data_IF_567255039121
#
_entry.id   IF_567255039121
#
_cell.length_a   1.000
_cell.length_b   1.000
_cell.length_c   1.000
_cell.angle_alpha   90.00
_cell.angle_beta   90.00
_cell.angle_gamma   90.00
#
_symmetry.space_group_name_H-M   'P 1'
#
loop_
_entity.id
_entity.type
_entity.pdbx_description
1 polymer ?
#
# COMPACT_ATOMS: atom_id res chain seq x y z
N UNK A 1 -13.36 -22.23 46.59
CA UNK A 1 -11.53 -21.88 46.03
C UNK A 1 -12.66 -20.89 44.64
N UNK A 2 -12.65 -19.18 45.11
CA UNK A 2 -12.81 -18.32 43.71
C UNK A 2 -11.77 -19.19 42.79
N UNK A 3 -12.88 -18.63 41.61
CA UNK A 3 -12.25 -18.87 40.32
C UNK A 3 -11.66 -17.26 40.00
N UNK A 4 -10.61 -17.09 39.65
CA UNK A 4 -10.04 -15.61 39.48
C UNK A 4 -10.15 -15.64 37.87
N UNK A 5 -11.47 -15.22 37.56
CA UNK A 5 -11.57 -14.50 36.31
C UNK A 5 -10.84 -13.68 35.52
N UNK A 6 -9.69 -13.95 35.63
CA UNK A 6 -8.85 -12.86 34.93
C UNK A 6 -9.37 -12.82 33.58
N UNK A 7 -9.50 -11.70 33.08
CA UNK A 7 -9.82 -11.11 32.03
C UNK A 7 -8.70 -10.36 31.17
N UNK A 8 -8.14 -11.51 30.47
CA UNK A 8 -6.70 -10.74 29.69
C UNK A 8 -7.34 -9.51 28.80
N UNK A 9 -6.24 -8.51 29.24
CA UNK A 9 -6.34 -7.49 28.55
C UNK A 9 -5.56 -7.52 27.41
N UNK A 10 -5.79 -7.16 26.17
CA UNK A 10 -4.57 -6.56 25.56
C UNK A 10 -4.49 -5.29 25.21
N UNK A 11 -2.91 -5.38 25.78
CA UNK A 11 -2.44 -3.72 25.56
C UNK A 11 -2.08 -3.62 24.24
N UNK A 12 -1.88 -2.07 23.43
CA UNK A 12 -1.49 -1.56 22.30
C UNK A 12 -0.18 -0.81 22.62
N UNK A 13 0.97 -0.80 21.52
CA UNK A 13 2.00 -0.01 21.34
C UNK A 13 2.55 0.20 19.98
N UNK A 14 2.37 1.36 19.98
CA UNK A 14 3.07 1.63 18.72
C UNK A 14 4.85 1.94 18.53
N UNK A 15 5.80 2.03 17.74
CA UNK A 15 7.03 1.63 17.61
C UNK A 15 7.45 2.51 15.40
N UNK A 16 7.99 3.52 15.95
CA UNK A 16 8.37 4.20 14.15
C UNK A 16 8.86 3.26 13.45
N UNK A 17 9.25 2.39 13.15
CA UNK A 17 9.93 1.09 12.14
C UNK A 17 10.11 -0.14 13.25
N UNK A 18 9.81 -0.99 12.07
CA UNK A 18 10.17 -2.59 12.80
C UNK A 18 11.11 -2.45 13.88
N UNK A 19 11.55 -4.01 14.34
CA UNK A 19 12.55 -3.91 14.81
C UNK A 19 12.83 -3.25 16.35
N UNK A 20 12.17 -1.97 16.25
CA UNK A 20 12.51 -0.90 17.54
C UNK A 20 11.77 -1.65 18.33
N UNK A 21 12.14 -1.72 19.86
CA UNK A 21 11.25 -1.77 21.10
C UNK A 21 10.22 -0.98 20.98
N UNK A 22 8.79 -1.15 21.17
CA UNK A 22 7.57 -0.59 21.28
C UNK A 22 8.26 1.00 21.80
N UNK A 23 7.75 2.07 21.46
CA UNK A 23 8.32 2.97 21.80
C UNK A 23 7.42 3.91 22.87
N UNK A 24 5.98 3.99 22.39
CA UNK A 24 4.96 4.28 22.98
C UNK A 24 3.77 3.39 23.35
N UNK A 25 3.11 3.37 24.36
CA UNK A 25 1.68 2.78 24.80
C UNK A 25 0.68 3.33 23.78
N UNK A 26 -0.23 2.77 23.36
CA UNK A 26 -1.59 3.06 22.72
C UNK A 26 -2.68 3.43 23.42
N UNK A 27 -3.37 4.20 24.08
CA UNK A 27 -3.89 4.34 24.84
C UNK A 27 -5.26 4.51 24.34
N UNK A 28 -6.55 4.33 24.79
CA UNK A 28 -8.02 4.40 24.78
C UNK A 28 -8.41 5.69 24.37
N UNK A 29 -9.01 6.66 23.16
CA UNK A 29 -9.55 7.62 23.02
C UNK A 29 -10.49 7.74 22.28
N UNK A 30 -10.96 8.68 21.65
CA UNK A 30 -12.63 8.96 20.52
C UNK A 30 -12.00 8.73 19.48
N UNK A 31 -10.52 8.35 19.17
CA UNK A 31 -10.08 7.58 17.73
C UNK A 31 -9.51 6.40 17.62
N UNK A 32 -9.24 6.05 18.98
CA UNK A 32 -8.27 4.41 19.03
C UNK A 32 -9.77 3.27 20.19
N UNK A 33 -10.00 3.29 19.72
CA UNK A 33 -11.33 2.23 20.19
C UNK A 33 -10.54 0.69 20.41
N UNK A 34 -10.16 0.57 21.99
CA UNK A 34 -9.79 -0.77 22.27
C UNK A 34 -11.37 -2.19 22.52
N UNK A 35 -11.33 -2.88 22.24
CA UNK A 35 -12.77 -3.48 22.64
C UNK A 35 -11.90 -4.64 23.38
N UNK A 36 -12.21 -5.17 24.39
CA UNK A 36 -12.20 -6.82 24.86
C UNK A 36 -12.99 -7.70 24.17
N UNK A 37 -12.45 -8.23 23.26
CA UNK A 37 -14.28 -9.29 23.03
C UNK A 37 -14.07 -10.68 24.15
N UNK A 38 -15.37 -10.63 24.42
CA UNK A 38 -15.25 -11.49 25.79
C UNK A 38 -15.59 -13.02 25.88
N UNK A 39 -14.49 -13.16 24.72
CA UNK A 39 -13.89 -14.86 24.55
C UNK A 39 -12.24 -14.58 24.28
N UNK A 40 -11.51 -14.59 25.25
CA UNK A 40 -10.21 -14.25 25.72
C UNK A 40 -9.00 -14.73 24.75
N UNK A 41 -8.97 -14.20 23.24
CA UNK A 41 -8.17 -14.99 22.56
C UNK A 41 -7.44 -13.83 21.60
N UNK A 42 -8.82 -12.68 21.80
CA UNK A 42 -8.07 -11.58 20.37
C UNK A 42 -8.98 -10.56 21.15
N UNK A 43 -7.28 -9.84 20.91
CA UNK A 43 -7.23 -8.29 20.90
C UNK A 43 -8.08 -7.57 19.85
N UNK A 44 -8.54 -6.42 20.21
CA UNK A 44 -8.87 -5.82 18.59
C UNK A 44 -8.90 -4.01 19.33
N UNK A 45 -8.26 -3.57 17.93
CA UNK A 45 -7.91 -2.31 18.13
C UNK A 45 -8.82 -2.02 16.77
N UNK A 46 -9.67 -0.45 17.15
CA UNK A 46 -10.09 0.36 15.59
C UNK A 46 -9.66 1.57 15.95
N UNK A 47 -9.10 1.92 14.82
CA UNK A 47 -8.59 3.33 14.71
C UNK A 47 -9.39 4.37 13.50
N UNK A 48 -10.24 5.40 14.16
CA UNK A 48 -11.13 6.15 13.23
C UNK A 48 -10.42 7.29 13.11
N UNK A 49 -10.69 8.12 12.22
CA UNK A 49 -10.09 8.79 11.56
C UNK A 49 -8.81 8.99 11.54
N UNK A 50 -8.54 8.12 10.34
CA UNK A 50 -7.05 7.96 10.29
C UNK A 50 -6.55 9.10 9.72
N UNK A 51 -5.03 9.44 10.49
CA UNK A 51 -4.41 10.55 10.15
C UNK A 51 -2.86 10.29 9.35
N UNK A 52 -2.06 11.15 9.06
CA UNK A 52 -0.51 10.97 8.18
C UNK A 52 -0.24 10.91 9.61
N UNK A 53 0.03 11.16 10.76
CA UNK A 53 0.79 10.99 11.82
C UNK A 53 0.49 9.96 12.97
N UNK A 54 -0.84 8.86 12.46
CA UNK A 54 -0.79 7.70 12.47
C UNK A 54 0.07 6.66 11.97
N UNK A 55 0.79 7.08 10.97
CA UNK A 55 2.08 5.95 10.13
C UNK A 55 2.79 5.62 11.45
N UNK A 56 2.57 4.02 12.02
CA UNK A 56 3.17 3.79 12.76
C UNK A 56 3.42 1.83 12.94
N UNK A 57 4.06 1.25 13.14
CA UNK A 57 3.93 -0.77 13.27
C UNK A 57 3.62 -0.32 14.88
N UNK A 58 2.23 -1.47 14.93
CA UNK A 58 1.35 -1.61 15.74
C UNK A 58 1.68 -2.68 16.63
N UNK A 59 2.28 -2.84 17.82
CA UNK A 59 2.36 -3.94 18.35
C UNK A 59 1.22 -4.74 19.52
N UNK A 60 0.54 -5.91 19.22
CA UNK A 60 -0.19 -5.97 20.29
C UNK A 60 0.75 -7.10 21.40
N UNK A 61 0.26 -6.56 22.87
CA UNK A 61 0.95 -7.29 24.19
C UNK A 61 -0.45 -8.17 24.81
N UNK A 62 -0.03 -9.27 25.23
CA UNK A 62 -1.35 -10.10 25.90
C UNK A 62 -0.23 -10.85 26.87
N UNK A 63 -0.30 -10.45 28.04
CA UNK A 63 -0.18 -11.50 29.10
C UNK A 63 1.81 -11.19 29.61
N UNK A 64 1.78 -9.90 29.79
CA UNK A 64 3.41 -9.79 29.32
C UNK A 64 4.39 -10.19 28.03
N UNK A 65 3.59 -10.84 27.22
CA UNK A 65 4.46 -11.24 25.90
C UNK A 65 3.86 -10.39 25.07
N UNK A 66 4.56 -10.00 23.86
CA UNK A 66 4.29 -9.44 22.56
C UNK A 66 3.94 -10.00 21.64
N UNK A 67 2.93 -10.48 21.26
CA UNK A 67 2.30 -10.71 20.19
C UNK A 67 3.52 -10.87 18.79
N UNK A 68 3.63 -12.66 18.24
CA UNK A 68 4.68 -12.80 17.11
C UNK A 68 3.65 -11.83 15.75
N UNK A 69 3.86 -10.30 15.90
CA UNK A 69 3.91 -9.67 14.77
C UNK A 69 5.05 -10.16 13.69
N UNK A 70 4.97 -11.13 12.84
CA UNK A 70 5.10 -11.63 11.73
C UNK A 70 5.50 -10.56 10.79
N UNK A 71 4.98 -9.59 10.82
CA UNK A 71 5.26 -9.00 9.17
C UNK A 71 6.70 -9.72 8.76
N UNK A 72 6.06 -10.81 7.69
CA UNK A 72 7.38 -10.95 7.01
C UNK A 72 7.71 -9.86 6.27
N UNK A 73 8.88 -8.60 6.77
CA UNK A 73 9.14 -7.40 6.43
C UNK A 73 9.26 -7.64 5.07
N UNK A 74 10.21 -8.71 4.62
CA UNK A 74 10.85 -8.90 3.18
C UNK A 74 9.66 -9.56 2.20
N UNK A 75 8.82 -10.29 2.85
CA UNK A 75 6.92 -10.58 1.98
C UNK A 75 6.52 -9.01 1.78
N UNK A 76 6.36 -8.42 2.78
CA UNK A 76 5.94 -7.19 2.75
C UNK A 76 6.39 -6.14 1.85
N UNK A 77 7.48 -6.21 1.63
CA UNK A 77 8.41 -5.15 0.77
C UNK A 77 8.46 -5.97 -0.37
N UNK A 78 8.38 -7.24 -0.72
CA UNK A 78 8.46 -7.62 -2.03
C UNK A 78 6.72 -7.73 -2.61
N UNK A 79 6.20 -7.47 -1.52
CA UNK A 79 4.72 -7.77 -2.43
C UNK A 79 4.16 -5.81 -2.83
N UNK A 80 5.09 -4.88 -2.14
CA UNK A 80 5.49 -3.55 -2.27
C UNK A 80 5.61 -3.08 -3.55
N UNK A 81 6.75 -3.97 -4.08
CA UNK A 81 7.91 -3.74 -4.82
C UNK A 81 7.35 -3.82 -6.28
N UNK A 82 6.45 -5.49 -6.47
CA UNK A 82 5.92 -5.78 -7.58
C UNK A 82 4.90 -4.52 -7.85
N UNK A 83 4.15 -3.83 -7.18
CA UNK A 83 3.00 -3.11 -7.22
C UNK A 83 3.65 -1.77 -8.05
N UNK A 84 4.71 -1.25 -7.43
CA UNK A 84 5.67 -0.25 -7.91
C UNK A 84 5.53 -0.87 -9.75
N UNK A 85 6.77 -1.58 -10.16
CA UNK A 85 6.77 -2.49 -11.11
C UNK A 85 5.51 -2.53 -12.21
N UNK A 86 4.21 -2.62 -11.52
CA UNK A 86 3.14 -2.98 -12.16
C UNK A 86 2.51 -1.42 -12.65
N UNK A 87 2.75 -0.55 -12.12
CA UNK A 87 2.51 1.24 -12.61
C UNK A 87 3.01 1.03 -13.57
N UNK A 88 4.70 1.22 -13.62
CA UNK A 88 5.29 1.34 -14.62
C UNK A 88 4.89 0.49 -15.91
N UNK A 89 4.86 -0.48 -16.09
CA UNK A 89 4.40 -1.46 -16.50
C UNK A 89 2.99 -1.23 -17.34
N UNK A 90 2.09 -0.50 -16.70
CA UNK A 90 0.79 0.05 -17.25
C UNK A 90 1.14 1.03 -17.95
N UNK A 91 1.66 1.77 -17.09
CA UNK A 91 1.87 3.43 -18.04
C UNK A 91 2.68 3.56 -19.11
N UNK A 92 4.07 2.21 -19.59
CA UNK A 92 4.42 1.55 -20.39
C UNK A 92 3.56 1.41 -22.17
N UNK A 93 2.68 0.58 -21.23
CA UNK A 93 1.51 -0.33 -22.54
C UNK A 93 1.11 0.97 -22.56
N UNK A 94 0.28 1.87 -21.82
CA UNK A 94 -1.01 2.85 -22.29
C UNK A 94 -0.04 3.95 -23.21
N UNK A 95 1.09 4.04 -23.22
CA UNK A 95 2.43 5.11 -23.98
C UNK A 95 2.48 4.51 -25.26
N UNK A 96 2.66 2.98 -25.49
CA UNK A 96 3.02 2.25 -26.59
C UNK A 96 1.70 2.08 -27.59
N UNK A 97 0.37 2.56 -26.60
CA UNK A 97 -0.88 1.86 -27.12
C UNK A 97 -1.17 3.32 -27.83
N UNK A 98 -0.65 4.52 -27.55
CA UNK A 98 -1.61 5.53 -27.88
C UNK A 98 -0.55 6.32 -28.92
N UNK A 99 0.78 6.36 -28.25
CA UNK A 99 1.91 7.05 -29.29
C UNK A 99 2.18 6.52 -30.25
N UNK A 100 2.19 5.13 -30.32
CA UNK A 100 2.66 4.07 -31.47
C UNK A 100 1.99 4.71 -32.91
N UNK A 101 0.32 4.21 -32.49
CA UNK A 101 -0.30 4.32 -34.00
C UNK A 101 -0.52 5.99 -34.07
N UNK A 102 -0.47 7.34 -33.05
CA UNK A 102 -0.21 8.25 -33.95
C UNK A 102 0.92 8.79 -34.66
N UNK A 103 2.00 8.40 -34.20
CA UNK A 103 3.43 8.15 -34.78
C UNK A 103 3.23 7.77 -36.29
N UNK A 104 2.59 6.30 -36.67
CA UNK A 104 2.29 5.90 -37.63
C UNK A 104 1.67 6.46 -38.15
N UNK A 105 0.33 6.89 -38.06
CA UNK A 105 -0.34 7.77 -38.47
C UNK A 105 0.32 9.25 -39.37
N UNK A 106 1.35 9.60 -38.20
CA UNK A 106 2.22 11.01 -38.56
C UNK A 106 2.73 10.75 -39.89
N UNK A 107 3.67 9.50 -39.54
CA UNK A 107 4.36 8.80 -40.70
C UNK A 107 3.78 8.77 -42.22
N UNK A 108 2.35 8.38 -42.03
CA UNK A 108 1.64 8.04 -43.24
C UNK A 108 1.09 9.08 -43.66
N UNK A 109 0.70 9.86 -43.08
CA UNK A 109 0.27 11.20 -43.67
C UNK A 109 1.66 11.84 -44.13
N UNK A 110 2.66 12.09 -43.99
CA UNK A 110 3.87 12.99 -44.29
C UNK A 110 4.21 12.23 -45.28
N UNK A 111 4.48 10.93 -45.52
CA UNK A 111 4.48 10.34 -46.98
C UNK A 111 4.00 10.10 -48.08
N UNK A 112 2.59 10.09 -47.40
CA UNK A 112 1.37 10.57 -48.72
C UNK A 112 1.85 11.88 -49.04
N UNK A 113 1.82 13.08 -48.30
CA UNK A 113 2.02 14.47 -48.52
C UNK A 113 3.41 14.64 -49.43
N UNK A 114 4.60 13.99 -49.28
CA UNK A 114 5.48 13.99 -50.18
C UNK A 114 5.49 13.71 -51.46
N UNK A 115 4.74 12.15 -51.72
CA UNK A 115 4.07 11.58 -53.38
C UNK A 115 3.37 12.64 -53.83
N UNK A 116 2.43 13.04 -53.11
CA UNK A 116 1.92 14.12 -53.79
C UNK A 116 2.26 15.24 -54.63
N UNK A 117 3.46 15.74 -53.29
CA UNK A 117 4.16 16.75 -53.96
C UNK A 117 5.31 16.27 -55.73
N UNK A 118 5.28 15.71 -55.33
CA UNK A 118 6.42 14.75 -56.26
C UNK A 118 5.90 14.32 -57.22
N UNK A 119 4.54 14.12 -57.38
CA UNK A 119 3.49 13.97 -58.59
C UNK A 119 3.37 15.19 -59.25
N UNK A 120 3.00 16.40 -58.37
CA UNK A 120 2.11 17.46 -58.81
C UNK A 120 3.86 18.59 -59.78
N UNK A 121 4.84 17.96 -59.48
CA UNK A 121 6.22 18.70 -60.05
C UNK A 121 6.50 17.61 -61.48
N UNK A 122 5.62 16.70 -61.15
CA UNK A 122 6.21 15.98 -62.85
C UNK A 122 4.64 16.22 -63.56
N UNK A 123 4.10 16.86 -63.57
CA UNK A 123 3.03 17.36 -65.00
C UNK A 123 2.84 18.27 -64.71
N UNK A 124 3.88 19.33 -65.08
CA UNK A 124 4.38 20.72 -65.66
C UNK A 124 5.24 20.55 -66.52
#
# INVERSE_FOLDING_TARGET
MQDQNTSVVAEWFKASKYDLQPEKRVDKNDRFKISKKDNVENGLMKIMNLQPEDSAVYYCKLNGKFGPGKINAEKAVKRSRIKDTMIFIQALLLVAVVVTPLVLRHKQVSSTRMSKIIKEDSDV
#
